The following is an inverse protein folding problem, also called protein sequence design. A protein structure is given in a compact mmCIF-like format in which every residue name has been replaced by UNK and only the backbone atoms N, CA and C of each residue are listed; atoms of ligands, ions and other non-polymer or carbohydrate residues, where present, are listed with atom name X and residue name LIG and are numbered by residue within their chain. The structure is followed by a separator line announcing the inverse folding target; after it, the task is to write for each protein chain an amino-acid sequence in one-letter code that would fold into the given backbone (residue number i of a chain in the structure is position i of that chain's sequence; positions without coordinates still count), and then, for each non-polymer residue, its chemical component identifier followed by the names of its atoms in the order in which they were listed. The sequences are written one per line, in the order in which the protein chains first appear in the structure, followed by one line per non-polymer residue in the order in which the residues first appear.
data_IF_825197794968
#
_entry.id   IF_825197794968
#
_cell.length_a   1.000
_cell.length_b   1.000
_cell.length_c   1.000
_cell.angle_alpha   90.00
_cell.angle_beta   90.00
_cell.angle_gamma   90.00
#
_symmetry.space_group_name_H-M   'P 1'
#
loop_
_entity.id
_entity.type
_entity.pdbx_description
1 polymer ?
#
# COMPACT_ATOMS: atom_id res chain seq x y z
N UNK A 1 0.61 -6.36 -0.23
CA UNK A 1 0.09 -6.05 -1.03
C UNK A 1 0.17 -6.37 -2.34
N UNK A 2 -0.70 -6.60 -3.43
CA UNK A 2 -0.99 -7.42 -4.64
C UNK A 2 -2.14 -7.37 -5.53
N UNK A 3 -2.23 -7.86 -6.81
CA UNK A 3 -3.23 -7.85 -7.57
C UNK A 3 -4.30 -8.23 -7.19
N UNK A 4 -5.67 -7.82 -7.89
CA UNK A 4 -6.57 -7.96 -7.91
C UNK A 4 -6.93 -9.94 -7.96
N UNK A 5 -6.25 -10.19 -8.53
CA UNK A 5 -6.19 -11.54 -8.95
C UNK A 5 -5.72 -12.38 -7.22
N UNK A 6 -5.03 -11.55 -6.91
CA UNK A 6 -4.09 -12.25 -5.83
C UNK A 6 -5.43 -12.33 -4.12
N UNK A 7 -5.99 -13.44 -3.75
CA UNK A 7 -7.03 -13.83 -2.90
C UNK A 7 -5.79 -13.37 -1.50
N UNK A 8 -4.81 -14.05 -1.04
CA UNK A 8 -4.28 -13.51 -0.07
C UNK A 8 -3.78 -11.78 0.33
N UNK A 9 -4.03 -11.01 -0.92
CA UNK A 9 -3.37 -9.45 -0.49
C UNK A 9 -4.45 -9.11 -0.18
N UNK A 10 -4.11 -8.10 1.07
CA UNK A 10 -5.21 -7.60 2.02
C UNK A 10 -5.07 -5.91 1.25
N UNK A 11 -4.23 -5.37 0.76
CA UNK A 11 -4.15 -4.25 0.42
C UNK A 11 -3.83 -4.46 -1.41
N UNK A 12 -4.65 -3.45 -1.62
CA UNK A 12 -3.86 -2.99 -3.41
C UNK A 12 -3.26 -2.42 -3.36
N UNK A 13 -2.67 -2.04 -5.08
CA UNK A 13 -1.37 -1.18 -5.12
C UNK A 13 -1.17 0.07 -4.60
N UNK A 14 -2.82 0.56 -4.58
CA UNK A 14 -2.50 1.71 -3.86
C UNK A 14 -2.43 2.31 -2.45
N UNK A 15 -2.75 0.81 -1.94
CA UNK A 15 -2.80 0.91 -0.66
C UNK A 15 -3.92 0.69 0.05
N UNK A 16 -5.53 0.56 -0.50
CA UNK A 16 -6.11 0.79 -0.33
C UNK A 16 -7.18 -0.41 0.38
N UNK A 17 -7.42 -0.94 1.27
CA UNK A 17 -7.86 -2.03 1.64
C UNK A 17 -9.00 -2.92 1.03
N UNK A 18 -8.74 -4.08 1.02
CA UNK A 18 -9.56 -4.58 0.10
C UNK A 18 -11.04 -4.89 1.17
N UNK A 19 -12.28 -4.68 0.61
CA UNK A 19 -13.44 -4.79 1.50
C UNK A 19 -13.82 -3.91 2.53
N UNK A 20 -12.82 -2.46 2.81
CA UNK A 20 -13.68 -1.49 2.99
C UNK A 20 -13.29 -0.08 2.39
N UNK A 21 -14.00 0.73 2.90
CA UNK A 21 -14.12 2.19 2.01
C UNK A 21 -13.62 2.92 2.91
N UNK A 22 -12.69 3.81 1.85
CA UNK A 22 -11.56 5.12 2.68
C UNK A 22 -10.62 4.51 3.94
N UNK A 23 -10.38 3.19 3.52
CA UNK A 23 -9.10 2.58 4.59
C UNK A 23 -7.49 2.58 3.95
N UNK A 24 -6.73 2.75 4.69
CA UNK A 24 -5.57 2.26 3.73
C UNK A 24 -4.71 2.95 4.36
N UNK A 25 -3.41 1.62 4.33
CA UNK A 25 -2.35 1.10 4.87
C UNK A 25 -0.94 1.55 4.55
N UNK A 26 -0.38 2.45 4.99
CA UNK A 26 0.61 2.67 4.59
C UNK A 26 2.28 2.61 5.29
N UNK A 27 2.41 1.52 5.38
CA UNK A 27 3.64 0.91 6.01
C UNK A 27 4.00 -0.64 5.82
N UNK A 28 5.21 -1.12 6.79
CA UNK A 28 5.94 -2.20 6.10
C UNK A 28 5.33 -3.37 6.15
N UNK A 29 4.20 -3.27 6.73
CA UNK A 29 3.26 -4.82 6.19
C UNK A 29 2.44 -5.02 5.51
N UNK A 30 2.69 -3.76 4.46
CA UNK A 30 2.26 -3.78 2.83
C UNK A 30 2.99 -4.74 1.96
N UNK A 31 4.31 -4.65 2.37
CA UNK A 31 5.43 -5.72 1.73
C UNK A 31 4.99 -7.01 0.61
N UNK A 32 5.01 -7.43 -0.11
CA UNK A 32 4.61 -8.85 -0.61
C UNK A 32 5.29 -9.66 -0.04
N UNK A 33 6.54 -9.53 -0.16
CA UNK A 33 7.80 -9.92 0.35
C UNK A 33 8.88 -9.26 0.91
N UNK A 34 9.80 -10.21 2.41
CA UNK A 34 10.62 -9.96 2.73
C UNK A 34 12.02 -8.44 2.18
N UNK A 35 12.06 -7.23 2.27
CA UNK A 35 12.57 -6.59 1.56
C UNK A 35 14.37 -7.20 1.84
N UNK A 36 15.41 -7.26 1.13
CA UNK A 36 16.74 -7.35 1.28
C UNK A 36 17.57 -6.12 1.52
N UNK A 37 17.19 -5.74 2.59
CA UNK A 37 17.67 -4.52 2.96
C UNK A 37 17.27 -3.78 4.42
N UNK A 38 17.77 -2.84 5.55
CA UNK A 38 16.67 -2.06 6.24
C UNK A 38 15.34 -1.34 5.55
N UNK A 39 14.33 -1.91 6.28
CA UNK A 39 13.13 -1.71 6.05
C UNK A 39 12.39 -0.01 5.72
N UNK A 40 13.59 0.40 6.76
CA UNK A 40 13.19 2.21 7.10
C UNK A 40 12.72 3.20 5.74
N UNK A 41 14.06 3.18 4.39
CA UNK A 41 13.55 3.72 3.63
C UNK A 41 12.48 3.17 2.50
N UNK A 42 12.62 1.75 2.18
CA UNK A 42 11.68 1.37 1.83
C UNK A 42 9.87 1.18 1.91
N UNK A 43 9.83 1.62 3.77
CA UNK A 43 8.68 1.85 4.30
C UNK A 43 8.31 3.63 4.15
N UNK A 44 9.36 4.22 3.63
CA UNK A 44 9.03 5.74 3.26
C UNK A 44 8.72 5.96 2.25
N UNK A 45 9.16 5.02 1.43
CA UNK A 45 8.79 5.58 -0.39
C UNK A 45 7.66 5.10 -0.33
N UNK A 46 7.01 3.70 0.13
CA UNK A 46 5.96 2.90 -0.37
C UNK A 46 5.46 4.14 0.21
N UNK A 47 4.91 4.64 1.89
CA UNK A 47 4.29 5.59 2.20
C UNK A 47 4.24 6.47 1.45
N UNK A 48 4.93 6.86 1.26
CA UNK A 48 4.73 8.22 -0.22
C UNK A 48 4.53 8.31 -1.68
N UNK A 49 4.33 6.94 -2.18
CA UNK A 49 3.76 6.68 -3.28
C UNK A 49 2.18 6.58 -2.93
N UNK A 50 1.79 5.69 -1.61
CA UNK A 50 -0.14 5.83 -1.53
C UNK A 50 -0.47 7.03 -0.71
N UNK A 51 0.24 7.63 -0.37
CA UNK A 51 0.03 9.31 0.07
C UNK A 51 0.05 10.19 -1.66
N UNK A 52 0.80 9.83 -2.80
CA UNK A 52 0.31 10.69 -3.64
C UNK A 52 -0.63 9.93 -4.39
N UNK A 53 -1.43 8.73 -3.91
CA UNK A 53 -2.55 8.26 -4.59
C UNK A 53 -3.78 8.48 -3.56
N UNK A 54 -3.56 9.14 -2.43
CA UNK A 54 -4.65 9.18 -1.57
C UNK A 54 -5.39 10.83 -2.21
N UNK A 55 -3.87 11.53 -2.39
CA UNK A 55 -4.42 12.89 -2.93
C UNK A 55 -5.12 13.24 -4.22
N UNK A 56 -4.78 12.05 -4.73
CA UNK A 56 -5.33 12.33 -6.55
C UNK A 56 -6.69 11.60 -5.93
N UNK A 57 -6.88 11.05 -5.05
CA UNK A 57 -8.47 10.05 -5.29
C UNK A 57 -9.88 11.30 -4.55
N UNK A 58 -8.88 12.09 -3.33
CA UNK A 58 -9.71 12.92 -2.95
C UNK A 58 -9.57 14.46 -3.64
N UNK A 59 -9.05 14.63 -4.90
CA UNK A 59 -9.13 15.87 -5.83
C UNK A 59 -10.38 15.67 -7.12
N UNK A 60 -11.06 14.26 -6.82
CA UNK A 60 -12.38 14.15 -7.69
C UNK A 60 -13.63 14.20 -6.78
#
# INVERSE_FOLDING_TARGET
MGPASDPDAVVDPAGAVRGLDNVSVADASVFPSPVRAHTNATTMVVAERIAAALSRSRAG
#
